data_IF_072766454998
#
_entry.id   IF_072766454998
#
_cell.length_a   1.000
_cell.length_b   1.000
_cell.length_c   1.000
_cell.angle_alpha   90.00
_cell.angle_beta   90.00
_cell.angle_gamma   90.00
#
_symmetry.space_group_name_H-M   'P 1'
#
loop_
_entity.id
_entity.type
_entity.pdbx_description
1 polymer ?
#
# COMPACT_ATOMS: atom_id res chain seq x y z
N UNK A 1 -9.34 -0.14 -9.16
CA UNK A 1 -8.28 -0.29 -8.90
C UNK A 1 -7.18 0.62 -9.38
N UNK A 2 -6.64 1.65 -8.82
CA UNK A 2 -5.23 1.92 -9.74
C UNK A 2 -4.25 1.14 -9.22
N UNK A 3 -3.21 0.75 -9.76
CA UNK A 3 -2.19 0.29 -9.34
C UNK A 3 -0.85 0.71 -10.26
N UNK A 4 -0.26 1.89 -9.38
CA UNK A 4 1.19 2.53 -9.57
C UNK A 4 2.35 1.76 -8.71
N UNK A 5 3.17 2.07 -8.96
CA UNK A 5 4.71 1.94 -8.77
C UNK A 5 5.03 2.04 -7.51
N UNK A 6 4.29 3.36 -6.62
CA UNK A 6 4.48 4.10 -5.88
C UNK A 6 3.46 4.22 -4.93
N UNK A 7 1.87 3.85 -5.80
CA UNK A 7 0.34 4.01 -4.90
C UNK A 7 -0.49 2.72 -5.88
N UNK A 8 -0.87 2.80 -4.73
CA UNK A 8 -2.66 1.86 -4.92
C UNK A 8 -3.66 2.69 -4.45
N UNK A 9 -4.53 2.97 -5.43
CA UNK A 9 -5.80 3.30 -5.05
C UNK A 9 -6.99 2.18 -5.23
N UNK A 10 -7.32 1.84 -4.67
CA UNK A 10 -8.52 1.20 -4.38
C UNK A 10 -9.91 1.32 -3.64
N UNK A 11 -10.98 1.21 -4.29
CA UNK A 11 -12.29 1.83 -4.36
C UNK A 11 -13.47 0.34 -4.50
N UNK A 12 -14.18 0.11 -3.29
CA UNK A 12 -14.60 -1.33 -3.67
C UNK A 12 -15.18 -2.24 -2.06
N UNK A 13 -15.50 -3.15 -2.01
CA UNK A 13 -15.88 -4.24 -0.84
C UNK A 13 -15.01 -4.19 -0.38
N UNK A 14 -14.56 -3.73 1.02
CA UNK A 14 -13.84 -4.73 2.10
C UNK A 14 -14.54 -5.98 2.27
N UNK A 15 -13.52 -6.70 2.58
CA UNK A 15 -13.26 -7.95 3.04
C UNK A 15 -13.83 -8.34 4.58
N UNK A 16 -14.47 -9.02 5.19
CA UNK A 16 -14.11 -9.65 6.75
C UNK A 16 -13.40 -8.91 7.13
N UNK A 17 -13.62 -7.67 8.69
CA UNK A 17 -12.93 -7.38 9.92
C UNK A 17 -11.40 -8.25 10.24
N UNK A 18 -10.44 -8.59 10.04
CA UNK A 18 -9.55 -9.16 9.52
C UNK A 18 -8.42 -8.47 10.46
N UNK A 19 -7.17 -8.55 11.22
CA UNK A 19 -5.97 -8.28 11.40
C UNK A 19 -5.48 -7.90 10.24
N UNK A 20 -4.64 -6.99 9.62
CA UNK A 20 -4.11 -6.53 8.55
C UNK A 20 -2.86 -5.78 9.20
N UNK A 21 -1.53 -5.79 8.01
CA UNK A 21 -0.26 -4.96 8.56
C UNK A 21 0.27 -4.25 7.17
N UNK A 22 -0.01 -3.52 6.63
CA UNK A 22 0.26 -3.19 5.44
C UNK A 22 2.18 -2.82 5.41
N UNK A 23 3.23 -2.36 4.52
CA UNK A 23 4.27 -2.06 4.86
C UNK A 23 4.09 -0.76 4.00
N UNK A 24 3.16 -0.20 3.66
CA UNK A 24 3.21 1.11 3.67
C UNK A 24 2.02 2.02 4.63
N UNK A 25 2.20 3.89 3.97
CA UNK A 25 1.09 4.38 4.94
C UNK A 25 -0.20 4.06 3.93
N UNK A 26 -1.14 3.45 4.82
CA UNK A 26 -2.50 3.57 4.42
C UNK A 26 -3.61 4.52 4.62
N UNK A 27 -3.75 4.90 3.94
CA UNK A 27 -5.38 5.62 3.88
C UNK A 27 -6.45 5.47 3.60
N UNK A 28 -7.69 5.07 4.58
CA UNK A 28 -8.77 4.67 4.33
C UNK A 28 -10.11 5.80 4.21
N UNK A 29 -11.11 5.69 3.52
CA UNK A 29 -12.08 6.59 3.49
C UNK A 29 -13.24 5.89 3.23
N UNK A 30 -13.81 6.68 4.56
CA UNK A 30 -15.43 6.08 4.65
C UNK A 30 -16.33 6.94 3.24
N UNK A 31 -16.62 6.04 2.53
CA UNK A 31 -17.80 6.38 1.46
C UNK A 31 -18.89 6.58 1.37
N UNK A 32 -20.19 6.33 2.10
CA UNK A 32 -20.93 5.84 2.74
C UNK A 32 -21.48 5.91 3.63
N UNK A 33 -21.04 4.91 4.74
CA UNK A 33 -20.95 4.65 6.23
C UNK A 33 -20.03 4.98 6.83
N UNK A 34 -19.86 5.47 8.22
CA UNK A 34 -18.90 5.97 9.46
C UNK A 34 -17.77 4.42 9.19
N UNK A 35 -16.17 4.64 8.91
CA UNK A 35 -15.95 3.37 9.13
C UNK A 35 -14.97 3.43 10.41
N UNK A 36 -14.62 2.25 11.27
CA UNK A 36 -14.18 1.71 12.24
C UNK A 36 -12.86 1.30 12.22
N UNK A 37 -11.92 1.87 12.39
CA UNK A 37 -10.30 1.59 12.83
C UNK A 37 -9.98 1.04 14.44
N UNK A 38 -9.58 0.02 14.82
CA UNK A 38 -8.77 -0.39 15.60
C UNK A 38 -7.82 -0.52 15.65
N UNK A 39 -6.67 -0.19 16.71
CA UNK A 39 -5.30 -0.20 16.57
C UNK A 39 -4.83 -0.44 17.82
N UNK A 40 -4.49 -2.00 18.48
CA UNK A 40 -4.51 -2.18 19.56
C UNK A 40 -5.53 -2.25 20.37
N UNK A 41 -5.54 -1.47 21.68
CA UNK A 41 -6.79 -1.40 22.14
C UNK A 41 -7.86 -0.08 21.94
N UNK A 42 -7.01 0.60 21.16
CA UNK A 42 -7.97 1.80 20.87
C UNK A 42 -8.78 1.54 19.48
N UNK A 43 -10.33 1.90 19.71
CA UNK A 43 -11.42 2.17 18.73
C UNK A 43 -11.92 3.54 18.17
N UNK A 44 -11.46 3.84 17.05
CA UNK A 44 -11.88 4.92 16.17
C UNK A 44 -13.17 4.81 15.69
N UNK A 45 -13.68 6.01 15.21
CA UNK A 45 -15.05 6.01 14.34
C UNK A 45 -15.20 7.22 13.52
N UNK A 46 -15.10 7.46 12.22
CA UNK A 46 -15.09 8.44 11.61
C UNK A 46 -15.42 8.35 10.03
N UNK A 47 -16.08 9.43 9.39
CA UNK A 47 -16.96 9.37 8.49
C UNK A 47 -16.18 10.50 7.16
N UNK A 48 -14.91 10.57 8.01
CA UNK A 48 -13.44 11.44 6.70
C UNK A 48 -12.85 10.04 6.30
N UNK A 49 -11.77 10.26 6.97
CA UNK A 49 -10.06 10.04 6.41
C UNK A 49 -9.50 9.38 7.54
N UNK A 50 -9.00 8.17 7.63
CA UNK A 50 -7.98 7.73 8.88
C UNK A 50 -6.90 6.84 8.34
N UNK A 51 -5.81 7.30 8.63
CA UNK A 51 -4.14 7.25 8.15
C UNK A 51 -3.77 5.78 9.19
N UNK A 52 -3.35 4.84 8.64
CA UNK A 52 -2.44 3.79 9.33
C UNK A 52 -0.89 3.67 8.78
N UNK A 53 -0.26 4.26 10.22
CA UNK A 53 1.45 4.09 9.63
C UNK A 53 1.69 2.41 9.31
N UNK A 54 3.10 3.01 8.41
CA UNK A 54 3.68 1.51 7.44
C UNK A 54 3.94 0.45 8.87
N UNK A 55 3.47 -0.76 8.60
CA UNK A 55 3.60 -2.07 10.00
C UNK A 55 2.81 -1.40 11.18
N UNK A 56 1.61 -1.06 11.19
CA UNK A 56 0.82 -0.96 12.22
C UNK A 56 -0.29 -1.84 11.85
N UNK A 57 -0.49 -2.77 13.26
CA UNK A 57 -0.94 -4.15 12.82
C UNK A 57 -2.89 -3.38 13.19
N UNK A 58 -3.72 -3.60 12.53
CA UNK A 58 -4.96 -2.98 12.35
C UNK A 58 -6.23 -3.45 11.93
N UNK A 59 -7.35 -3.21 12.51
CA UNK A 59 -8.58 -3.46 11.49
C UNK A 59 -9.24 -2.74 11.38
N UNK A 60 -9.77 -2.35 10.50
CA UNK A 60 -11.08 -1.69 9.71
C UNK A 60 -12.11 -2.84 9.14
N UNK A 61 -13.43 -1.60 9.36
CA UNK A 61 -15.06 -1.84 9.38
C UNK A 61 -15.90 -1.16 8.82
N UNK A 62 -16.53 -1.08 7.94
CA UNK A 62 -17.73 -0.03 7.58
C UNK A 62 -19.11 -1.08 7.26
N UNK A 63 -20.29 -0.41 8.06
CA UNK A 63 -21.38 -1.29 8.12
C UNK A 63 -21.94 -1.68 6.29
N UNK A 64 -21.89 -1.00 5.27
CA UNK A 64 -22.19 -1.22 4.06
C UNK A 64 -20.49 -2.04 3.47
N UNK A 65 -19.89 -2.39 3.97
CA UNK A 65 -18.70 -2.78 3.46
C UNK A 65 -18.07 -2.16 2.43
N UNK A 66 -18.25 -1.04 1.78
CA UNK A 66 -17.43 0.06 1.25
C UNK A 66 -16.34 1.01 1.79
N UNK A 67 -15.50 1.11 1.00
CA UNK A 67 -13.81 1.48 1.28
C UNK A 67 -13.30 2.23 0.30
N UNK A 68 -12.58 3.65 0.59
CA UNK A 68 -11.61 3.93 -0.23
C UNK A 68 -10.26 3.56 0.50
N UNK A 69 -9.33 3.02 -0.08
CA UNK A 69 -8.10 2.65 0.33
C UNK A 69 -6.96 3.37 -0.48
N UNK A 70 -6.03 3.92 -0.09
CA UNK A 70 -4.37 4.92 -1.09
C UNK A 70 -3.71 4.17 -0.11
N UNK A 71 -2.95 3.61 -0.50
CA UNK A 71 -1.39 2.80 -0.32
C UNK A 71 -0.52 3.89 -1.08
N UNK A 72 0.77 4.44 0.08
CA UNK A 72 1.20 5.03 -0.15
C UNK A 72 3.04 4.86 0.49
N UNK A 73 3.81 4.02 -0.47
CA UNK A 73 5.17 3.73 -0.63
C UNK A 73 6.15 4.34 0.26
N UNK A 74 6.90 4.26 1.92
CA UNK A 74 7.25 4.92 2.57
C UNK A 74 8.48 5.53 1.89
N UNK A 75 9.08 5.06 1.26
CA UNK A 75 10.72 5.07 0.25
C UNK A 75 9.81 6.33 -0.67
N UNK A 76 8.95 6.13 -0.93
CA UNK A 76 8.72 7.44 -2.20
C UNK A 76 8.43 9.05 -1.87
N UNK A 77 8.00 9.24 -0.47
CA UNK A 77 7.31 10.27 0.06
C UNK A 77 8.64 10.40 1.54
N UNK A 78 8.89 12.07 1.40
CA UNK A 78 9.15 12.60 2.65
C UNK A 78 8.18 12.34 3.83
N UNK A 79 8.51 11.84 5.21
CA UNK A 79 7.51 11.88 6.00
C UNK A 79 7.30 12.90 6.57
N UNK A 80 8.23 14.04 6.66
CA UNK A 80 8.34 15.24 7.34
C UNK A 80 7.46 16.36 7.10
N UNK A 81 7.36 16.11 5.55
CA UNK A 81 6.30 17.04 4.33
C UNK A 81 5.41 16.81 4.01
N UNK A 82 4.97 15.85 4.62
CA UNK A 82 3.33 14.99 4.37
C UNK A 82 2.55 16.01 4.82
N UNK A 83 1.14 16.15 4.07
CA UNK A 83 0.24 16.91 4.97
C UNK A 83 0.10 16.13 6.54
N UNK A 84 -0.20 17.33 6.84
CA UNK A 84 -0.41 16.88 8.74
C UNK A 84 -1.16 15.96 9.00
N UNK A 85 -1.92 15.46 8.25
CA UNK A 85 -2.57 15.16 8.49
C UNK A 85 -2.05 13.36 7.97
N UNK A 86 -1.37 13.45 7.53
CA UNK A 86 -0.84 12.20 6.74
C UNK A 86 0.78 11.97 7.54
N UNK A 87 1.38 12.97 8.57
CA UNK A 87 2.36 12.50 8.92
C UNK A 87 2.40 11.63 9.85
N UNK A 88 3.33 10.37 9.76
CA UNK A 88 3.51 8.92 11.21
C UNK A 88 3.57 10.01 13.01
N UNK A 89 2.54 9.51 13.32
CA UNK A 89 2.10 9.76 14.69
C UNK A 89 1.00 11.19 14.49
N UNK A 90 0.44 11.51 13.61
CA UNK A 90 -0.71 12.33 13.75
C UNK A 90 -2.15 11.33 13.89
N UNK A 91 -2.74 12.28 14.54
CA UNK A 91 -3.99 10.86 15.60
C UNK A 91 -4.85 9.92 13.91
N UNK A 92 -4.53 9.21 14.31
CA UNK A 92 -5.05 7.95 13.66
C UNK A 92 -6.38 8.48 12.86
N UNK A 93 -7.27 9.84 13.27
CA UNK A 93 -8.41 10.17 12.54
C UNK A 93 -8.12 11.25 12.80
N UNK A 94 -8.84 12.06 11.76
CA UNK A 94 -8.85 14.04 11.91
C UNK A 94 -10.68 13.97 11.85
N UNK A 95 -10.31 14.53 13.53
CA UNK A 95 -11.67 14.96 14.12
C UNK A 95 -12.40 15.95 13.29
N UNK A 96 -13.77 15.29 13.31
CA UNK A 96 -14.78 16.57 12.59
C UNK A 96 -14.53 18.24 12.84
N UNK A 97 -13.45 18.45 14.05
CA UNK A 97 -13.12 19.72 14.43
C UNK A 97 -11.51 20.17 13.54
N UNK A 98 -11.56 19.62 12.61
CA UNK A 98 -9.78 19.83 12.13
C UNK A 98 -9.86 21.34 11.48
N UNK A 99 -8.67 21.63 11.39
CA UNK A 99 -8.43 23.03 10.58
C UNK A 99 -8.73 23.03 8.89
N UNK A 100 -9.33 24.09 8.92
CA UNK A 100 -10.06 23.89 7.47
C UNK A 100 -9.68 23.19 6.29
N UNK A 101 -8.25 23.62 6.27
CA UNK A 101 -7.40 22.95 4.60
C UNK A 101 -6.91 21.27 4.99
N UNK A 102 -7.16 20.82 6.28
CA UNK A 102 -7.51 19.38 5.93
C UNK A 102 -8.42 18.85 6.15
N UNK A 103 -9.78 19.66 6.15
CA UNK A 103 -11.11 19.08 5.58
C UNK A 103 -10.90 19.18 4.30
N UNK A 104 -10.50 19.66 4.08
CA UNK A 104 -10.40 19.69 2.27
C UNK A 104 -9.94 18.64 1.31
N UNK A 105 -8.56 18.93 2.14
CA UNK A 105 -7.65 17.15 1.75
C UNK A 105 -8.82 15.87 2.02
N UNK A 106 -9.44 15.49 2.81
CA UNK A 106 -10.58 14.64 3.17
C UNK A 106 -11.24 14.57 2.30
N UNK A 107 -12.13 15.79 2.31
CA UNK A 107 -13.51 15.76 1.16
C UNK A 107 -12.77 15.49 -0.46
N UNK A 108 -11.75 15.93 -0.67
CA UNK A 108 -11.40 15.53 -2.07
C UNK A 108 -11.08 14.49 -2.10
N UNK A 109 -10.33 13.35 -1.26
CA UNK A 109 -9.76 12.11 -1.09
C UNK A 109 -10.70 11.33 -1.43
N UNK A 110 -12.19 12.02 -0.34
CA UNK A 110 -13.33 10.73 -0.48
C UNK A 110 -13.98 11.11 -1.88
N UNK A 111 -14.55 11.85 -2.71
CA UNK A 111 -14.75 12.62 -4.27
C UNK A 111 -13.94 11.69 -4.59
N UNK A 112 -12.48 11.22 -4.65
CA UNK A 112 -11.72 10.67 -5.69
C UNK A 112 -12.60 9.38 -5.84
N UNK A 113 -12.55 8.83 -4.59
CA UNK A 113 -12.67 7.45 -4.49
C UNK A 113 -14.12 7.33 -5.04
N UNK A 114 -15.08 7.89 -4.57
CA UNK A 114 -16.59 7.67 -5.14
C UNK A 114 -16.58 7.73 -6.83
N UNK A 115 -16.21 8.70 -7.41
CA UNK A 115 -15.26 8.68 -8.34
C UNK A 115 -14.87 7.36 -9.35
N UNK A 116 -13.80 6.95 -8.53
CA UNK A 116 -13.38 5.93 -8.87
C UNK A 116 -14.33 4.66 -8.37
N UNK A 117 -15.17 4.65 -7.50
CA UNK A 117 -15.91 3.62 -7.33
C UNK A 117 -17.25 3.58 -8.41
N UNK A 118 -17.51 4.85 -9.04
CA UNK A 118 -18.39 4.82 -10.21
C UNK A 118 -17.91 4.38 -11.61
N UNK A 119 -16.23 4.28 -11.73
CA UNK A 119 -15.89 4.22 -12.85
C UNK A 119 -15.75 5.40 -14.05
N UNK A 120 -15.51 6.53 -13.36
CA UNK A 120 -15.78 7.98 -13.61
C UNK A 120 -14.44 8.34 -14.44
N UNK A 121 -13.46 7.44 -14.11
CA UNK A 121 -11.64 8.14 -14.82
C UNK A 121 -10.91 7.29 -15.79
N UNK A 122 -12.76 6.40 -16.75
CA UNK A 122 -12.30 5.58 -17.65
C UNK A 122 -11.47 4.90 -17.86
N UNK A 123 -10.62 3.78 -18.79
CA UNK A 123 -9.96 2.41 -18.17
C UNK A 123 -8.22 3.09 -18.70
N UNK A 124 -8.01 4.45 -19.17
CA UNK A 124 -7.12 5.25 -19.67
C UNK A 124 -6.33 6.06 -18.26
N UNK A 125 -5.66 4.81 -17.75
CA UNK A 125 -5.04 6.81 -16.69
C UNK A 125 -3.49 6.51 -16.99
N UNK A 126 -3.26 6.63 -17.97
CA UNK A 126 -1.77 6.44 -18.53
C UNK A 126 -1.65 7.89 -18.22
N UNK A 127 -0.56 7.98 -17.43
CA UNK A 127 0.25 9.71 -17.23
C UNK A 127 -0.62 10.59 -16.25
N UNK A 128 -1.41 9.93 -15.77
CA UNK A 128 -2.49 10.29 -14.66
C UNK A 128 -1.37 10.56 -13.54
N UNK A 129 -1.20 11.58 -12.51
CA UNK A 129 -0.57 11.63 -11.51
C UNK A 129 -1.55 10.94 -10.24
N UNK A 130 -1.50 10.34 -9.26
CA UNK A 130 -2.22 9.78 -8.18
C UNK A 130 -2.10 10.95 -6.80
N UNK A 131 -0.89 11.46 -6.51
CA UNK A 131 -0.90 12.27 -5.46
C UNK A 131 -1.75 13.50 -6.14
N UNK A 132 -1.46 14.05 -8.01
CA UNK A 132 -2.32 15.39 -8.16
C UNK A 132 -3.60 14.92 -7.93
N UNK A 133 -4.15 13.51 -8.07
CA UNK A 133 -5.52 13.36 -8.02
C UNK A 133 -6.37 13.51 -6.84
N UNK A 134 -5.70 12.70 -5.76
CA UNK A 134 -5.98 12.86 -4.46
C UNK A 134 -5.99 13.77 -3.80
N UNK A 135 -4.79 14.72 -3.86
CA UNK A 135 -4.08 15.78 -3.09
C UNK A 135 -4.30 17.11 -3.79
N UNK A 136 -4.16 17.01 -4.74
CA UNK A 136 -4.36 18.06 -5.72
C UNK A 136 -2.93 19.19 -6.06
N UNK A 137 -1.76 18.17 -5.48
CA UNK A 137 -0.38 18.39 -5.60
C UNK A 137 0.04 17.47 -5.31
N UNK A 138 1.66 17.12 -6.01
CA UNK A 138 2.37 16.04 -5.59
C UNK A 138 2.89 15.71 -4.13
N UNK A 139 2.89 15.30 -3.31
CA UNK A 139 3.53 14.90 -2.88
C UNK A 139 5.07 14.74 -2.72
N UNK A 140 5.84 15.77 -1.70
CA UNK A 140 6.91 15.59 -1.64
C UNK A 140 7.90 14.26 -1.67
N UNK A 141 9.31 14.04 -2.51
CA UNK A 141 9.91 12.70 -2.46
C UNK A 141 10.91 12.79 -1.25
N UNK A 142 10.68 11.48 -0.96
CA UNK A 142 12.06 10.96 0.13
C UNK A 142 13.15 11.29 -0.65
N UNK A 143 14.51 11.91 -0.21
CA UNK A 143 16.20 11.90 -0.66
C UNK A 143 16.24 10.78 0.29
N UNK A 144 16.95 9.51 -0.42
CA UNK A 144 17.46 8.58 -0.22
C UNK A 144 19.26 8.68 -0.08
N UNK A 145 19.89 8.04 0.86
CA UNK A 145 21.42 7.74 0.38
C UNK A 145 21.24 6.69 -0.75
N UNK A 146 21.99 7.36 -1.53
CA UNK A 146 22.53 6.74 -3.40
C UNK A 146 21.96 5.50 -3.06
N UNK A 147 23.31 4.76 -2.26
CA UNK A 147 23.59 3.14 -2.03
C UNK A 147 22.14 2.53 -1.11
N UNK A 148 21.11 3.11 -0.64
CA UNK A 148 20.00 2.44 -0.30
C UNK A 148 19.04 2.80 -1.38
N UNK A 149 18.95 3.88 -1.38
CA UNK A 149 18.53 3.72 -2.96
C UNK A 149 17.98 2.82 -4.43
N UNK A 150 19.38 2.70 -4.50
CA UNK A 150 19.64 1.27 -5.40
C UNK A 150 19.39 0.07 -5.02
N UNK A 151 19.60 -0.17 -3.92
CA UNK A 151 19.12 -1.22 -3.25
C UNK A 151 17.24 -1.30 -3.25
N UNK A 152 16.94 -0.42 -2.91
CA UNK A 152 14.99 -0.39 -2.70
C UNK A 152 15.09 -0.40 -3.86
N UNK A 153 15.70 0.23 -4.93
CA UNK A 153 14.88 -0.04 -6.78
C UNK A 153 15.29 -0.84 -6.82
N UNK A 154 16.21 -1.94 -6.54
CA UNK A 154 16.25 -2.97 -6.82
C UNK A 154 15.51 -4.41 -6.58
N UNK A 155 14.84 -4.25 -5.67
CA UNK A 155 14.12 -5.00 -4.69
C UNK A 155 12.55 -4.31 -5.33
N UNK A 156 12.12 -3.35 -5.86
CA UNK A 156 10.96 -2.95 -6.40
C UNK A 156 10.76 -3.53 -7.75
N UNK A 157 11.87 -3.22 -8.24
CA UNK A 157 11.65 -3.68 -9.85
C UNK A 157 12.00 -5.03 -9.90
N UNK A 158 12.49 -5.82 -9.26
CA UNK A 158 12.25 -7.04 -8.70
C UNK A 158 12.19 -8.20 -7.19
N UNK A 159 10.78 -7.82 -7.10
CA UNK A 159 10.32 -8.13 -5.64
C UNK A 159 10.65 -9.82 -4.85
N UNK A 160 10.76 -10.55 -6.53
CA UNK A 160 10.88 -11.93 -6.09
C UNK A 160 12.62 -12.45 -6.22
N UNK A 161 13.29 -11.71 -6.14
CA UNK A 161 14.79 -11.83 -6.02
C UNK A 161 15.23 -11.94 -4.92
N UNK A 162 15.91 -13.08 -4.77
CA UNK A 162 17.09 -13.49 -3.64
C UNK A 162 17.77 -12.69 -3.33
N UNK A 163 17.65 -11.53 -2.55
CA UNK A 163 18.81 -10.71 -2.07
C UNK A 163 19.06 -10.59 -0.75
N UNK A 164 20.35 -11.16 -0.30
CA UNK A 164 19.65 -11.51 1.21
C UNK A 164 20.31 -10.25 1.66
N UNK A 165 20.62 -9.63 2.71
CA UNK A 165 20.81 -8.55 3.18
C UNK A 165 22.67 -8.44 3.59
N UNK A 166 22.89 -9.81 3.63
CA UNK A 166 24.59 -9.84 3.30
C UNK A 166 25.18 -9.27 2.05
N UNK A 167 24.54 -9.84 0.55
CA UNK A 167 24.56 -9.54 -0.78
C UNK A 167 24.24 -7.89 -0.83
N UNK A 168 22.98 -7.81 0.17
CA UNK A 168 23.00 -6.01 -0.23
C UNK A 168 23.75 -5.08 0.49
N UNK A 169 24.22 -5.45 1.62
CA UNK A 169 25.80 -4.96 2.38
C UNK A 169 26.92 -5.22 1.66
N UNK A 170 27.39 -6.07 1.19
CA UNK A 170 28.20 -6.25 0.04
C UNK A 170 28.02 -5.25 -1.20
N UNK A 171 26.96 -5.16 -1.47
CA UNK A 171 26.69 -4.53 -2.73
C UNK A 171 27.02 -2.68 -2.42
N UNK A 172 26.74 -2.25 -1.15
CA UNK A 172 26.69 -0.74 -0.85
C UNK A 172 27.98 -0.29 -0.04
N UNK A 173 29.07 -1.69 -0.14
CA UNK A 173 30.15 -1.58 0.58
C UNK A 173 30.18 -1.17 2.04
N UNK A 174 28.73 -1.51 2.74
CA UNK A 174 28.72 -1.67 3.95
C UNK A 174 28.78 -2.78 4.90
N UNK A 175 29.41 -2.97 6.48
CA UNK A 175 29.17 -3.82 6.89
C UNK A 175 28.12 -4.46 7.39
N UNK A 176 27.26 -5.39 7.80
CA UNK A 176 26.13 -6.10 7.88
C UNK A 176 25.11 -5.06 8.59
N UNK A 177 25.88 -4.61 9.80
CA UNK A 177 24.81 -4.18 10.47
C UNK A 177 24.66 -2.78 10.47
N UNK A 178 25.83 -2.24 9.87
CA UNK A 178 25.47 -1.13 9.38
C UNK A 178 24.82 -0.26 8.34
N UNK A 179 24.55 -1.48 7.44
CA UNK A 179 23.41 -1.33 6.31
C UNK A 179 22.03 -1.44 6.84
N UNK A 180 22.14 -2.80 7.77
CA UNK A 180 20.63 -2.16 7.72
C UNK A 180 19.94 -1.29 9.03
N UNK A 181 20.61 -0.73 9.61
CA UNK A 181 20.83 0.30 10.48
C UNK A 181 20.28 1.26 9.78
N UNK A 182 21.41 1.80 8.54
CA UNK A 182 21.36 2.69 7.27
C UNK A 182 19.84 2.63 6.72
N UNK A 183 19.55 1.33 5.82
CA UNK A 183 18.32 0.80 5.25
C UNK A 183 17.13 1.66 6.50
N UNK A 184 17.12 1.16 7.71
CA UNK A 184 16.09 1.10 8.23
C UNK A 184 15.47 2.65 8.37
N UNK A 185 16.54 3.71 8.71
CA UNK A 185 16.85 4.91 9.28
C UNK A 185 16.37 5.35 7.89
N UNK A 186 16.70 5.47 6.55
CA UNK A 186 16.51 5.63 5.40
C UNK A 186 15.33 5.50 4.78
N UNK A 187 14.71 4.09 5.00
CA UNK A 187 13.67 3.47 3.94
C UNK A 187 12.41 3.93 5.02
N UNK A 188 12.69 3.84 6.65
CA UNK A 188 11.92 3.51 7.17
C UNK A 188 11.15 2.16 8.32
N UNK A 189 11.57 1.48 7.14
CA UNK A 189 11.24 -0.18 7.37
C UNK A 189 12.69 -1.10 7.38
N UNK A 190 12.49 -2.07 8.01
CA UNK A 190 13.42 -3.17 8.28
C UNK A 190 13.70 -3.58 6.90
N UNK A 191 15.31 -3.81 6.67
CA UNK A 191 14.94 -4.96 5.13
C UNK A 191 14.21 -5.79 4.75
N UNK A 192 14.12 -6.94 5.87
CA UNK A 192 13.43 -7.92 5.91
C UNK A 192 12.22 -7.93 5.62
N UNK A 193 11.41 -6.42 6.55
CA UNK A 193 9.89 -6.38 6.06
C UNK A 193 9.56 -5.47 4.70
N UNK A 194 10.35 -4.60 4.73
CA UNK A 194 10.50 -4.27 2.98
C UNK A 194 10.44 -5.21 1.82
N UNK A 195 11.49 -5.84 1.91
CA UNK A 195 11.36 -7.21 0.83
C UNK A 195 9.56 -7.60 1.28
N UNK A 196 9.32 -8.43 2.08
CA UNK A 196 8.05 -9.10 2.08
C UNK A 196 6.99 -8.52 2.08
N UNK A 197 6.96 -7.47 2.23
CA UNK A 197 5.61 -6.07 1.59
C UNK A 197 5.74 -6.04 0.44
N UNK A 198 7.45 -5.71 -0.15
CA UNK A 198 6.88 -5.69 -2.05
C UNK A 198 6.29 -7.09 -2.10
N UNK A 199 7.04 -7.84 -1.98
CA UNK A 199 6.73 -9.10 -2.36
C UNK A 199 4.69 -9.43 -2.35
N UNK A 200 4.24 -9.16 -0.74
CA UNK A 200 3.31 -9.19 -0.70
C UNK A 200 2.57 -8.34 -1.67
N UNK A 201 2.94 -7.18 -2.18
CA UNK A 201 2.54 -5.91 -2.78
C UNK A 201 1.89 -7.22 -4.61
N UNK A 202 2.84 -6.93 -4.58
CA UNK A 202 3.13 -7.58 -6.18
C UNK A 202 1.83 -8.60 -6.29
N UNK A 203 1.59 -9.15 -5.31
CA UNK A 203 0.02 -10.30 -5.59
C UNK A 203 -1.16 -9.20 -6.04
N UNK A 204 -1.26 -8.16 -5.56
CA UNK A 204 -2.42 -7.27 -6.31
C UNK A 204 -2.57 -7.20 -7.67
N UNK A 205 -1.22 -7.33 -8.28
CA UNK A 205 -1.60 -7.92 -9.90
C UNK A 205 -1.83 -8.91 -10.35
N UNK A 206 -2.26 -9.70 -9.81
CA UNK A 206 -2.93 -10.74 -10.00
C UNK A 206 -4.40 -10.81 -9.19
N UNK A 207 -4.92 -9.82 -8.85
CA UNK A 207 -6.20 -9.55 -7.72
C UNK A 207 -7.41 -9.93 -8.72
N UNK A 208 -7.47 -9.76 -10.04
CA UNK A 208 -8.56 -9.91 -10.74
C UNK A 208 -8.82 -11.63 -11.26
N UNK A 209 -7.41 -11.82 -11.17
CA UNK A 209 -7.41 -13.13 -12.14
C UNK A 209 -7.54 -14.32 -11.39
N UNK A 210 -7.95 -16.04 -12.02
CA UNK A 210 -8.14 -16.87 -11.50
C UNK A 210 -7.04 -18.21 -11.91
N UNK A 211 -5.48 -17.65 -11.28
CA UNK A 211 -4.76 -18.16 -11.50
C UNK A 211 -4.61 -19.35 -10.46
N UNK A 212 -4.02 -20.62 -10.59
CA UNK A 212 -3.38 -21.85 -9.90
C UNK A 212 -2.90 -20.91 -8.32
N UNK A 213 -3.27 -21.12 -7.00
CA UNK A 213 -2.55 -21.15 -5.74
C UNK A 213 -0.84 -21.24 -5.87
N UNK A 214 -0.57 -22.88 -6.45
CA UNK A 214 0.71 -22.92 -5.96
C UNK A 214 1.28 -22.33 -7.66
N UNK A 215 0.87 -22.16 -8.61
CA UNK A 215 1.64 -21.39 -9.41
C UNK A 215 2.22 -20.14 -8.83
N UNK A 216 0.97 -19.24 -8.83
CA UNK A 216 1.42 -17.68 -8.48
C UNK A 216 2.38 -17.82 -7.47
N UNK A 217 2.55 -18.68 -6.59
CA UNK A 217 2.88 -18.61 -5.45
C UNK A 217 4.90 -18.57 -5.59
N UNK A 218 4.72 -19.69 -6.56
CA UNK A 218 6.17 -19.80 -7.23
C UNK A 218 6.50 -18.55 -7.97
N UNK A 219 5.47 -18.24 -8.88
CA UNK A 219 5.88 -17.29 -9.63
C UNK A 219 5.90 -15.57 -9.22
N UNK A 220 5.54 -15.48 -7.80
CA UNK A 220 5.73 -14.17 -7.32
C UNK A 220 6.98 -14.64 -6.04
N UNK A 221 7.75 -16.13 -5.78
CA UNK A 221 8.90 -15.95 -5.46
C UNK A 221 8.66 -16.82 -3.85
N UNK A 222 7.63 -17.63 -3.68
CA UNK A 222 6.99 -17.90 -2.28
C UNK A 222 7.83 -19.60 -2.59
N UNK A 223 8.28 -20.44 -1.70
CA UNK A 223 8.55 -21.62 -1.79
C UNK A 223 7.16 -22.50 -2.07
N UNK A 224 6.04 -22.56 -2.21
CA UNK A 224 4.57 -22.82 -1.56
C UNK A 224 3.61 -22.28 -1.78
N UNK A 225 2.40 -22.55 -2.08
CA UNK A 225 0.75 -21.68 -1.43
C UNK A 225 0.73 -21.91 -0.10
N UNK A 226 1.43 -22.56 0.72
CA UNK A 226 0.79 -22.54 2.00
C UNK A 226 1.39 -21.08 2.63
N UNK A 227 2.93 -20.81 2.58
CA UNK A 227 3.89 -19.98 2.81
C UNK A 227 3.19 -18.87 2.13
N UNK A 228 2.88 -18.74 0.84
CA UNK A 228 2.13 -17.43 0.25
C UNK A 228 1.12 -16.75 0.67
N UNK A 229 -0.16 -18.04 1.31
CA UNK A 229 -1.36 -18.03 1.41
C UNK A 229 -1.15 -17.38 3.54
N UNK A 230 -0.18 -17.99 3.79
CA UNK A 230 0.39 -17.34 5.40
C UNK A 230 0.68 -15.73 4.76
N UNK A 231 1.59 -15.58 4.01
CA UNK A 231 2.10 -14.07 4.33
C UNK A 231 1.10 -13.33 3.60
N UNK A 232 0.17 -13.51 2.14
CA UNK A 232 -1.59 -12.94 1.92
C UNK A 232 -2.39 -12.23 3.52
N UNK A 233 -2.40 -13.39 4.03
CA UNK A 233 -3.33 -13.40 4.97
C UNK A 233 -2.55 -11.89 6.45
N UNK A 234 -1.37 -12.34 6.48
CA UNK A 234 -0.77 -11.76 7.45
C UNK A 234 -1.01 -10.03 7.09
N UNK A 235 -0.72 -9.81 5.53
CA UNK A 235 -0.22 -8.33 5.12
C UNK A 235 -2.10 -8.09 4.83
N UNK A 236 -3.04 -8.62 4.34
CA UNK A 236 -4.31 -8.33 3.59
C UNK A 236 -5.48 -8.34 4.69
N UNK A 237 -5.18 -9.80 5.53
CA UNK A 237 -6.00 -10.14 6.89
C UNK A 237 -7.07 -11.02 6.01
N UNK A 238 -7.03 -11.29 4.64
CA UNK A 238 -7.80 -11.87 4.05
C UNK A 238 -7.06 -13.05 3.38
N UNK A 239 -7.75 -14.42 3.25
CA UNK A 239 -7.28 -15.63 2.53
C UNK A 239 -6.79 -14.75 0.36
N UNK A 240 -5.79 -15.48 -0.13
CA UNK A 240 -5.36 -14.97 -1.33
C UNK A 240 -6.99 -15.69 -1.97
N UNK A 241 -8.04 -16.61 -1.82
CA UNK A 241 -9.12 -17.24 -2.75
C UNK A 241 -10.36 -16.31 -1.87
N UNK A 242 -10.42 -15.77 -1.14
CA UNK A 242 -11.25 -14.80 -0.72
C UNK A 242 -10.99 -13.08 -1.51
N UNK A 243 -9.90 -12.78 -1.89
CA UNK A 243 -9.63 -11.74 -2.84
C UNK A 243 -9.67 -11.67 -3.73
N UNK A 244 -9.87 -13.14 -4.69
CA UNK A 244 -9.39 -13.37 -5.68
C UNK A 244 -11.69 -13.70 -5.92
N UNK A 245 -12.00 -13.77 -5.06
CA UNK A 245 -13.23 -13.87 -5.09
C UNK A 245 -14.36 -12.62 -4.92
N UNK A 246 -13.76 -12.13 -4.16
CA UNK A 246 -14.30 -10.91 -4.00
C UNK A 246 -13.91 -9.72 -4.99
N UNK A 247 -12.49 -10.01 -5.74
CA UNK A 247 -12.42 -8.95 -7.15
C UNK A 247 -12.64 -9.31 -8.42
N UNK A 248 -13.64 -10.52 -8.59
CA UNK A 248 -13.62 -11.00 -10.31
C UNK A 248 -14.14 -9.87 -11.04
N UNK A 249 -15.00 -8.91 -10.48
CA UNK A 249 -15.67 -7.68 -11.06
C UNK A 249 -14.42 -6.21 -10.94
N UNK A 250 -13.36 -6.37 -10.57
CA UNK A 250 -12.47 -5.46 -10.20
C UNK A 250 -12.13 -5.22 -11.06
N UNK A 251 -12.48 -3.76 -12.03
CA UNK A 251 -11.40 -3.37 -13.02
C UNK A 251 -10.26 -2.69 -12.42
N UNK A 252 -9.20 -3.19 -12.95
CA UNK A 252 -7.87 -2.55 -12.28
C UNK A 252 -6.68 -2.20 -13.83
N UNK A 253 -6.59 -0.81 -13.91
CA UNK A 253 -5.94 -0.17 -14.38
C UNK A 253 -4.34 0.07 -13.98
N UNK A 254 -3.47 -0.07 -14.75
CA UNK A 254 -1.91 -0.34 -13.82
C UNK A 254 -1.34 0.86 -15.23
N UNK A 255 -0.66 1.63 -13.93
CA UNK A 255 0.37 2.66 -14.75
C UNK A 255 1.64 2.37 -14.90
N UNK A 256 2.76 2.95 -15.64
CA UNK A 256 4.20 2.21 -16.04
C UNK A 256 3.88 0.68 -16.40
N UNK A 257 3.17 0.11 -17.29
CA UNK A 257 3.34 -1.00 -17.43
C UNK A 257 4.00 -1.45 -18.69
N UNK A 258 5.20 -1.34 -18.87
CA UNK A 258 5.69 -1.60 -20.13
C UNK A 258 7.00 -2.98 -19.52
N UNK A 259 7.25 -3.09 -18.37
CA UNK A 259 8.12 -3.68 -17.84
C UNK A 259 8.25 -4.97 -16.89
N UNK A 260 6.78 -5.20 -17.12
CA UNK A 260 6.04 -6.66 -17.08
C UNK A 260 5.87 -7.54 -17.91
N UNK A 261 5.53 -6.97 -19.71
CA UNK A 261 5.61 -8.20 -20.55
C UNK A 261 6.91 -8.37 -20.87
N UNK A 262 7.84 -8.22 -20.50
CA UNK A 262 8.74 -8.98 -21.18
C UNK A 262 9.07 -9.89 -20.31
N UNK A 263 8.49 -10.78 -19.23
CA UNK A 263 8.68 -11.98 -18.84
C UNK A 263 7.61 -13.16 -18.93
N UNK A 264 6.69 -13.20 -20.53
CA UNK A 264 6.32 -14.35 -20.44
C UNK A 264 6.85 -15.12 -21.88
#
# INVERSE_FOLDING_TARGET
MILGPERVAYAGLLGVPTRRSFGCHTLYAALRTPLRLSIGDTCLETSGIAIVPPYTPHRVATADRMIGVLMIEPESVDPDRLPYSLQPGAPALLPTATPVAVQGIGERVRDTFLRLARGDFGRDLTGVDIDLLFFGRMLERRTLDARVAAIASRIVRHPYAQLSAEQAAQMTGLSFSRFLHLFRAEVGATYRGFRAWKRARSFLHYANGTPSLTELALEIGYPDSTHFSHSIRQVYGLRPRDIFAGSRDLAIVRQGGESMRAMQ
#
